data_IF_896428138884
#
_entry.id   IF_896428138884
#
_cell.length_a   1.000
_cell.length_b   1.000
_cell.length_c   1.000
_cell.angle_alpha   90.00
_cell.angle_beta   90.00
_cell.angle_gamma   90.00
#
_symmetry.space_group_name_H-M   'P 1'
#
loop_
_entity.id
_entity.type
_entity.pdbx_description
1 polymer ?
#
# COMPACT_ATOMS: atom_id res chain seq x y z
N UNK A 1 3.28 -27.55 6.97
CA UNK A 1 2.86 -25.95 6.49
C UNK A 1 2.69 -25.10 7.36
N UNK A 2 2.70 -23.62 7.91
CA UNK A 2 2.69 -22.45 8.73
C UNK A 2 1.34 -22.05 8.36
N UNK A 3 0.27 -21.91 9.47
CA UNK A 3 -0.57 -20.91 8.79
C UNK A 3 -0.75 -19.91 9.63
N UNK A 4 -0.84 -19.10 9.32
CA UNK A 4 -0.79 -17.08 10.00
C UNK A 4 -2.14 -16.27 10.06
N UNK A 5 -2.54 -15.60 10.24
CA UNK A 5 -3.74 -14.58 10.75
C UNK A 5 -3.44 -13.35 10.55
N UNK A 6 -3.89 -12.39 9.27
CA UNK A 6 -3.51 -11.20 8.59
C UNK A 6 -3.74 -10.17 9.93
N UNK A 7 -4.54 -10.35 10.89
CA UNK A 7 -5.09 -9.82 11.99
C UNK A 7 -3.80 -9.59 12.90
N UNK A 8 -2.93 -10.28 13.21
CA UNK A 8 -2.40 -10.55 13.96
C UNK A 8 -0.97 -9.23 13.42
N UNK A 9 -0.72 -8.87 12.35
CA UNK A 9 0.32 -8.22 11.74
C UNK A 9 -0.30 -6.42 11.43
N UNK A 10 0.49 -5.60 11.34
CA UNK A 10 0.39 -4.65 11.51
C UNK A 10 -0.10 -3.73 10.39
N UNK A 11 -1.42 -2.79 10.62
CA UNK A 11 -2.56 -2.85 9.68
C UNK A 11 -2.02 -3.16 8.30
N UNK A 12 -2.12 -4.52 8.37
CA UNK A 12 -2.68 -5.61 6.96
C UNK A 12 -1.08 -5.97 6.44
N UNK A 13 -0.01 -4.83 6.86
CA UNK A 13 1.86 -5.55 6.41
C UNK A 13 2.19 -6.64 7.03
N UNK A 14 2.74 -7.90 6.09
CA UNK A 14 2.80 -8.88 6.73
C UNK A 14 4.35 -9.80 5.96
N UNK A 15 4.43 -9.02 5.01
CA UNK A 15 5.85 -9.41 4.97
C UNK A 15 6.56 -8.31 4.62
N UNK A 16 8.03 -7.85 5.41
CA UNK A 16 8.86 -6.59 4.96
C UNK A 16 10.04 -6.84 5.89
N UNK A 17 10.88 -5.77 5.59
CA UNK A 17 11.42 -5.56 7.08
C UNK A 17 11.49 -4.74 8.27
N UNK A 18 10.44 -5.55 8.71
CA UNK A 18 9.91 -4.94 10.40
C UNK A 18 9.75 -6.05 11.13
N UNK A 19 8.86 -5.73 12.20
CA UNK A 19 8.22 -7.07 13.04
C UNK A 19 6.86 -6.28 13.38
N UNK A 20 5.88 -7.23 13.22
CA UNK A 20 6.12 -8.79 12.95
C UNK A 20 5.90 -9.08 11.71
N UNK A 21 6.45 -10.15 11.11
CA UNK A 21 6.43 -10.46 9.73
C UNK A 21 6.32 -11.84 9.59
N UNK A 22 5.77 -12.37 8.74
CA UNK A 22 5.38 -13.93 8.38
C UNK A 22 7.44 -14.12 7.54
N UNK A 23 7.81 -13.27 6.52
CA UNK A 23 9.20 -13.19 5.73
C UNK A 23 9.99 -11.87 6.45
N UNK A 24 10.76 -11.67 7.43
CA UNK A 24 11.50 -9.99 7.49
C UNK A 24 12.28 -10.32 6.53
N UNK A 25 12.27 -9.39 5.16
CA UNK A 25 13.31 -9.20 4.42
C UNK A 25 13.40 -7.98 4.10
N UNK A 26 14.95 -7.35 3.60
CA UNK A 26 14.49 -5.96 3.11
C UNK A 26 14.19 -5.69 1.63
N UNK A 27 13.78 -6.84 0.60
CA UNK A 27 14.03 -6.61 -0.61
C UNK A 27 12.61 -6.11 -1.23
N UNK A 28 11.82 -6.70 -0.36
CA UNK A 28 10.21 -5.86 -0.59
C UNK A 28 9.25 -6.51 0.50
N UNK A 29 8.38 -5.10 0.58
CA UNK A 29 7.25 -5.58 1.43
C UNK A 29 5.75 -5.86 1.13
N UNK A 30 5.04 -6.45 1.44
CA UNK A 30 3.78 -7.05 1.38
C UNK A 30 2.77 -6.67 2.32
N UNK A 31 1.49 -6.27 1.79
CA UNK A 31 0.56 -5.79 2.25
C UNK A 31 -0.96 -6.25 1.76
N UNK A 32 -1.66 -6.49 2.68
CA UNK A 32 -3.39 -5.86 2.52
C UNK A 32 -3.81 -5.15 2.96
N UNK A 33 -4.15 -4.27 2.65
CA UNK A 33 -4.83 -2.81 2.97
C UNK A 33 -6.30 -2.43 3.28
N UNK A 34 -7.17 -2.20 4.02
CA UNK A 34 -8.28 -1.94 4.48
C UNK A 34 -8.67 -0.58 4.15
N UNK A 35 -9.43 0.32 3.39
CA UNK A 35 -9.62 1.43 3.71
C UNK A 35 -11.13 1.68 3.81
N UNK A 36 -11.80 3.03 4.39
CA UNK A 36 -13.02 2.83 4.61
C UNK A 36 -13.13 4.46 3.51
N UNK A 37 -14.40 3.97 3.27
CA UNK A 37 -15.12 5.57 2.42
C UNK A 37 -15.01 6.47 3.02
N UNK A 38 -14.40 7.43 2.10
CA UNK A 38 -14.13 8.76 2.51
C UNK A 38 -12.47 9.23 3.34
N UNK A 39 -11.70 8.22 3.50
CA UNK A 39 -10.55 8.02 3.45
C UNK A 39 -9.60 8.76 2.73
N UNK A 40 -8.88 9.61 3.02
CA UNK A 40 -8.16 10.43 2.01
C UNK A 40 -6.85 10.26 2.90
N UNK A 41 -5.62 10.57 2.08
CA UNK A 41 -4.49 10.80 2.54
C UNK A 41 -3.71 11.82 1.74
N UNK A 42 -2.97 12.58 2.76
CA UNK A 42 -2.26 13.93 2.25
C UNK A 42 -1.44 13.39 1.19
N UNK A 43 -1.13 14.13 0.11
CA UNK A 43 -0.11 13.91 -0.98
C UNK A 43 1.86 13.77 -0.52
N UNK A 44 1.65 12.78 -0.98
CA UNK A 44 3.25 12.04 -0.40
C UNK A 44 4.17 11.17 -1.28
N UNK A 45 5.25 11.21 -1.15
CA UNK A 45 6.42 10.32 -2.16
C UNK A 45 6.82 9.68 -1.20
N UNK A 46 7.29 8.54 -1.77
CA UNK A 46 8.16 7.64 -1.58
C UNK A 46 9.83 8.01 -2.22
N UNK A 47 10.76 7.83 -1.64
CA UNK A 47 11.38 8.16 -2.03
C UNK A 47 12.67 7.15 -2.39
N UNK A 48 12.62 5.70 -1.79
CA UNK A 48 13.79 4.84 -2.18
C UNK A 48 12.71 3.24 -2.92
N UNK A 49 11.60 3.13 -2.96
CA UNK A 49 10.97 2.56 -2.96
C UNK A 49 9.78 2.55 -4.00
N UNK A 50 9.36 1.32 -4.74
CA UNK A 50 8.19 1.72 -6.23
C UNK A 50 7.31 0.89 -4.95
N UNK A 51 6.17 1.26 -5.50
CA UNK A 51 4.65 0.59 -5.11
C UNK A 51 3.83 -0.02 -6.54
N UNK A 52 3.37 -0.91 -6.21
CA UNK A 52 2.70 -1.41 -7.04
C UNK A 52 1.76 -2.25 -6.38
N UNK A 53 0.18 -1.61 -6.84
CA UNK A 53 -0.78 -1.98 -6.18
C UNK A 53 -1.91 -2.56 -7.09
N UNK A 54 -3.04 -3.39 -6.48
CA UNK A 54 -4.20 -4.47 -7.14
C UNK A 54 -5.27 -3.77 -6.22
N UNK A 55 -6.12 -3.15 -6.93
CA UNK A 55 -7.20 -2.74 -6.25
C UNK A 55 -8.18 -4.08 -6.14
N UNK A 56 -8.46 -4.88 -5.21
CA UNK A 56 -8.88 -6.30 -5.01
C UNK A 56 -10.59 -5.43 -4.99
N UNK A 57 -10.73 -4.89 -4.36
CA UNK A 57 -12.33 -4.22 -4.00
C UNK A 57 -12.61 -2.75 -3.75
N UNK A 58 -13.72 -2.32 -4.45
CA UNK A 58 -14.09 -1.15 -4.21
C UNK A 58 -13.72 0.01 -5.41
N UNK A 59 -13.38 1.51 -5.26
CA UNK A 59 -13.01 2.41 -6.27
C UNK A 59 -12.41 3.20 -5.48
N UNK A 60 -11.12 3.70 -6.00
CA UNK A 60 -10.79 4.85 -5.61
C UNK A 60 -10.22 6.03 -6.24
N UNK A 61 -9.93 7.21 -6.29
CA UNK A 61 -9.00 8.20 -6.91
C UNK A 61 -7.76 8.01 -6.80
N UNK A 62 -6.41 8.23 -7.62
CA UNK A 62 -5.13 8.98 -7.17
C UNK A 62 -4.44 9.28 -8.38
N UNK A 63 -3.91 10.21 -8.00
CA UNK A 63 -3.24 11.11 -9.39
C UNK A 63 -4.07 11.68 -10.63
N UNK A 64 -5.53 12.13 -10.12
CA UNK A 64 -6.35 12.18 -11.10
C UNK A 64 -7.03 11.54 -11.28
N UNK A 65 -7.05 10.29 -11.42
CA UNK A 65 -6.86 9.38 -12.25
C UNK A 65 -8.48 8.28 -10.98
N UNK A 66 -9.42 7.69 -11.55
CA UNK A 66 -10.17 6.85 -11.32
C UNK A 66 -9.77 5.30 -11.66
N UNK A 67 -9.74 4.34 -10.19
CA UNK A 67 -8.85 3.19 -10.18
C UNK A 67 -10.12 2.13 -9.90
N UNK A 68 -10.90 1.10 -10.47
CA UNK A 68 -11.70 0.35 -10.52
C UNK A 68 -11.19 -1.15 -9.81
N UNK A 69 -11.85 -1.78 -9.38
CA UNK A 69 -11.68 -3.60 -8.63
C UNK A 69 -10.82 -3.77 -9.64
N UNK A 70 -9.84 -4.72 -9.45
CA UNK A 70 -9.53 -5.49 -10.70
C UNK A 70 -8.35 -4.85 -11.62
N UNK A 71 -7.67 -3.45 -11.19
CA UNK A 71 -6.76 -2.34 -12.02
C UNK A 71 -5.44 -2.43 -11.10
N UNK A 72 -4.70 -2.69 -11.89
CA UNK A 72 -3.26 -2.34 -11.44
C UNK A 72 -2.56 -1.09 -11.67
N UNK A 73 -2.14 -0.51 -10.54
CA UNK A 73 -1.14 0.76 -10.84
C UNK A 73 0.00 0.96 -9.94
N UNK A 74 0.64 1.57 -10.38
CA UNK A 74 2.22 1.54 -10.07
C UNK A 74 2.47 2.92 -9.63
N UNK A 75 3.02 3.46 -8.19
CA UNK A 75 3.33 4.42 -8.16
C UNK A 75 5.20 4.37 -7.96
N UNK A 76 5.87 4.99 -8.50
CA UNK A 76 7.35 5.36 -8.85
C UNK A 76 8.08 5.84 -7.62
N UNK A 77 8.93 5.54 -7.21
CA UNK A 77 10.12 6.85 -6.82
C UNK A 77 9.66 7.80 -6.68
N UNK A 78 9.52 9.12 -6.14
CA UNK A 78 9.59 10.60 -6.14
C UNK A 78 8.32 10.84 -6.81
N UNK A 79 6.72 10.09 -7.24
CA UNK A 79 5.91 10.45 -8.07
C UNK A 79 5.13 10.70 -6.63
N UNK A 80 4.69 11.92 -6.73
CA UNK A 80 3.13 12.71 -5.86
C UNK A 80 1.96 11.91 -6.07
N UNK A 81 1.58 10.83 -4.04
CA UNK A 81 0.42 10.07 -4.27
C UNK A 81 -0.70 10.63 -3.23
N UNK A 82 -1.76 10.87 -4.08
CA UNK A 82 -2.88 11.38 -2.85
C UNK A 82 -4.08 10.58 -3.40
N UNK A 83 -4.22 9.22 -2.54
CA UNK A 83 -5.04 8.42 -2.69
C UNK A 83 -6.63 8.76 -2.29
N UNK A 84 -7.75 8.75 -2.41
CA UNK A 84 -9.04 8.95 -2.10
C UNK A 84 -9.71 7.96 -2.12
N UNK A 85 -10.78 7.25 -1.52
CA UNK A 85 -11.04 5.70 -1.43
C UNK A 85 -12.40 6.23 -1.77
N UNK A 86 -13.27 6.17 -2.45
CA UNK A 86 -14.30 6.65 -2.86
C UNK A 86 -15.58 5.38 -2.53
N UNK A 87 -15.28 4.39 -2.16
CA UNK A 87 -16.09 3.14 -1.70
C UNK A 87 -14.97 2.31 -0.45
N UNK A 88 -15.43 1.60 -0.23
CA UNK A 88 -14.83 0.65 1.02
C UNK A 88 -13.94 0.12 0.30
N UNK A 89 -12.53 0.22 0.41
CA UNK A 89 -11.49 -0.41 -0.56
C UNK A 89 -10.69 -1.52 -0.13
N UNK A 90 -10.20 -2.76 -0.67
CA UNK A 90 -8.87 -3.31 -0.40
C UNK A 90 -8.02 -3.50 -1.63
N UNK A 91 -6.62 -3.09 -0.80
CA UNK A 91 -5.88 -3.37 -1.92
C UNK A 91 -4.44 -3.91 -1.57
N UNK A 92 -3.90 -5.12 -2.43
CA UNK A 92 -2.77 -5.42 -2.19
C UNK A 92 -1.54 -4.54 -2.76
N UNK A 93 -0.74 -4.26 -1.52
CA UNK A 93 0.67 -3.97 -2.00
C UNK A 93 1.77 -4.02 -2.08
N UNK A 94 2.92 -4.11 -3.21
CA UNK A 94 3.83 -4.45 -2.70
C UNK A 94 4.60 -3.02 -3.01
N UNK A 95 5.61 -3.35 -2.50
CA UNK A 95 6.70 -2.17 -2.20
C UNK A 95 8.01 -2.82 -2.24
N UNK A 96 9.38 -1.95 -3.36
CA UNK A 96 10.33 -2.72 -3.32
C UNK A 96 11.37 -1.48 -3.56
N UNK A 97 12.76 -1.48 -2.63
CA UNK A 97 12.79 -2.01 -1.30
C UNK A 97 11.74 -1.83 -0.42
N UNK A 98 11.92 -2.90 0.84
CA UNK A 98 11.42 -2.53 1.90
C UNK A 98 12.23 -1.39 3.04
N UNK A 99 11.41 -0.27 2.90
CA UNK A 99 12.35 0.50 3.48
C UNK A 99 10.88 1.07 4.34
N UNK A 100 10.82 0.39 6.04
CA UNK A 100 9.85 1.66 7.37
C UNK A 100 10.18 3.20 7.15
N UNK A 101 9.16 3.41 7.12
CA UNK A 101 9.13 5.16 7.44
C UNK A 101 9.19 5.83 5.78
N UNK A 102 9.80 5.56 4.55
CA UNK A 102 9.76 5.76 3.33
C UNK A 102 8.73 6.64 2.81
N UNK A 103 7.93 7.77 3.88
CA UNK A 103 7.25 7.87 3.49
C UNK A 103 7.20 9.95 4.12
N UNK A 104 6.92 10.97 2.67
CA UNK A 104 6.72 11.85 2.63
C UNK A 104 6.06 12.80 2.64
N UNK A 105 5.06 13.32 3.10
CA UNK A 105 3.91 14.53 3.03
C UNK A 105 4.62 15.68 2.22
N UNK A 106 4.28 16.02 1.02
CA UNK A 106 4.52 17.07 0.23
C UNK A 106 3.51 18.43 0.31
N UNK A 107 3.93 19.65 0.26
CA UNK A 107 2.98 20.87 -0.20
C UNK A 107 2.48 21.06 -1.37
#
# INVERSE_FOLDING_TARGET
MKVYNLKDYTRGWFIGDFEPSVLRTPDFEVGLLSHSKGEYWAPHVHKLSDEFNLLIEGKMRICGQEINAGEIFVIEKNETADPEFLEDCSVLVVKTPSVPGDKYVTE
#
